data_IF_010366317526
#
_entry.id   IF_010366317526
#
_cell.length_a   1.000
_cell.length_b   1.000
_cell.length_c   1.000
_cell.angle_alpha   90.00
_cell.angle_beta   90.00
_cell.angle_gamma   90.00
#
_symmetry.space_group_name_H-M   'P 1'
#
loop_
_entity.id
_entity.type
_entity.pdbx_description
1 polymer ?
#
# COMPACT_ATOMS: atom_id res chain seq x y z
N UNK A 1 3.40 -10.50 -10.52
CA UNK A 1 3.99 -9.72 -9.36
C UNK A 1 2.25 -9.18 -8.62
N UNK A 2 2.39 -9.01 -7.35
CA UNK A 2 1.04 -8.41 -6.74
C UNK A 2 1.27 -6.69 -6.76
N UNK A 3 0.47 -6.28 -7.38
CA UNK A 3 0.69 -4.90 -7.67
C UNK A 3 0.64 -4.27 -6.24
N UNK A 4 1.02 -3.54 -5.84
CA UNK A 4 0.72 -2.41 -4.70
C UNK A 4 1.05 -0.76 -4.90
N UNK A 5 -0.54 -0.34 -4.51
CA UNK A 5 -0.73 0.84 -4.36
C UNK A 5 -0.89 1.48 -3.28
N UNK A 6 0.02 2.65 -2.88
CA UNK A 6 0.02 3.48 -1.65
C UNK A 6 -0.72 4.73 -2.04
N UNK A 7 -1.81 4.54 -1.21
CA UNK A 7 -2.51 6.73 -0.88
C UNK A 7 -2.78 6.76 -0.19
N UNK A 8 -2.22 8.26 -0.04
CA UNK A 8 -2.00 8.92 1.41
C UNK A 8 -2.37 10.17 0.72
N UNK A 9 -2.75 10.71 2.47
CA UNK A 9 -2.94 12.30 2.51
C UNK A 9 -1.63 12.90 1.60
N UNK A 10 -1.61 13.90 1.20
CA UNK A 10 -0.39 14.68 0.61
C UNK A 10 0.40 14.02 0.34
N UNK A 11 1.92 14.30 0.08
CA UNK A 11 2.88 13.78 -0.20
C UNK A 11 3.85 12.80 0.65
N UNK A 12 2.93 11.97 2.01
CA UNK A 12 3.51 11.14 2.60
C UNK A 12 3.69 9.85 2.08
N UNK A 13 3.20 9.45 1.18
CA UNK A 13 3.25 8.23 0.21
C UNK A 13 4.38 7.91 -0.12
N UNK A 14 4.52 8.73 -1.32
CA UNK A 14 5.60 9.01 -2.25
C UNK A 14 7.01 9.05 -1.41
N UNK A 15 7.20 10.11 -0.62
CA UNK A 15 8.12 10.24 0.59
C UNK A 15 8.73 8.98 0.90
N UNK A 16 7.69 8.47 1.72
CA UNK A 16 7.88 6.55 2.32
C UNK A 16 8.44 5.98 1.07
N UNK A 17 7.99 5.67 0.27
CA UNK A 17 8.74 5.09 -1.13
C UNK A 17 10.10 5.86 -1.44
N UNK A 18 9.97 6.62 -1.47
CA UNK A 18 11.50 7.28 -1.91
C UNK A 18 12.83 6.96 -0.75
N UNK A 19 12.06 6.50 0.47
CA UNK A 19 12.91 6.35 1.27
C UNK A 19 13.36 4.83 1.49
N UNK A 20 12.46 3.88 1.07
CA UNK A 20 12.06 2.51 1.10
C UNK A 20 13.33 2.17 0.07
N UNK A 21 13.58 3.35 -1.00
CA UNK A 21 14.22 2.81 -2.31
C UNK A 21 15.81 3.72 -1.87
N UNK A 22 15.93 3.99 -1.14
CA UNK A 22 17.27 4.55 -0.70
C UNK A 22 18.03 3.48 -0.24
N UNK A 23 16.83 2.74 0.86
CA UNK A 23 17.36 1.51 1.60
C UNK A 23 17.78 0.61 0.82
N UNK A 24 16.41 -0.12 0.03
CA UNK A 24 16.40 -1.12 -0.94
C UNK A 24 17.10 -0.95 -2.76
N UNK A 25 17.06 0.41 -2.87
CA UNK A 25 17.16 0.12 -4.35
C UNK A 25 15.70 0.44 -5.01
N UNK A 26 15.40 0.40 -6.13
CA UNK A 26 14.65 0.48 -7.17
C UNK A 26 13.24 -0.80 -6.86
N UNK A 27 12.14 0.08 -6.75
CA UNK A 27 11.05 -0.49 -6.34
C UNK A 27 10.00 -1.22 -7.66
N UNK A 28 9.89 -2.34 -8.04
CA UNK A 28 8.80 -2.20 -9.12
C UNK A 28 7.27 -2.44 -8.23
N UNK A 29 6.78 -2.45 -9.27
CA UNK A 29 4.96 -2.69 -9.16
C UNK A 29 4.25 -1.39 -8.07
N UNK A 30 5.25 -0.50 -7.78
CA UNK A 30 4.36 0.35 -6.29
C UNK A 30 4.18 1.41 -7.60
N UNK A 31 2.63 1.98 -7.16
CA UNK A 31 2.43 3.35 -7.63
C UNK A 31 1.91 3.96 -6.40
N UNK A 32 2.10 5.46 -6.86
CA UNK A 32 1.73 6.18 -5.09
C UNK A 32 0.88 7.31 -5.88
N UNK A 33 -0.79 6.95 -5.39
CA UNK A 33 -1.52 8.72 -5.61
C UNK A 33 -1.80 9.05 -4.45
N UNK A 34 -1.28 10.32 -4.48
CA UNK A 34 -2.03 11.17 -3.35
C UNK A 34 -3.30 11.88 -3.06
N UNK A 35 -3.91 11.85 -1.92
CA UNK A 35 -5.04 12.67 -1.19
C UNK A 35 -5.02 14.06 -1.34
N UNK A 36 -5.23 15.38 -1.57
CA UNK A 36 -5.22 16.28 -1.64
C UNK A 36 -6.33 17.05 -1.26
N UNK A 37 -6.75 18.22 -1.08
CA UNK A 37 -7.97 19.62 -0.99
C UNK A 37 -8.28 19.86 -2.21
N UNK A 38 -7.05 19.31 -3.32
CA UNK A 38 -7.14 19.86 -4.77
C UNK A 38 -8.56 18.88 -5.62
N UNK A 39 -8.38 17.36 -4.73
CA UNK A 39 -9.05 16.34 -5.57
C UNK A 39 -10.09 16.29 -5.38
N UNK A 40 -11.75 16.10 -6.08
CA UNK A 40 -13.09 15.56 -5.83
C UNK A 40 -12.59 14.07 -5.63
N UNK A 41 -13.74 13.80 -4.57
CA UNK A 41 -13.72 12.01 -4.29
C UNK A 41 -13.41 11.69 -5.81
N UNK A 42 -14.57 11.78 -6.63
CA UNK A 42 -14.97 11.28 -7.95
C UNK A 42 -13.68 11.07 -9.01
N UNK A 43 -12.88 12.12 -8.43
CA UNK A 43 -11.88 11.51 -9.74
C UNK A 43 -10.69 11.01 -9.22
N UNK A 44 -10.74 10.97 -7.81
CA UNK A 44 -9.77 10.04 -6.99
C UNK A 44 -10.36 8.97 -6.96
N UNK A 45 -11.44 8.51 -6.88
CA UNK A 45 -11.56 7.01 -7.13
C UNK A 45 -11.69 6.29 -8.58
N UNK A 46 -11.25 7.69 -9.19
CA UNK A 46 -11.67 7.05 -10.83
C UNK A 46 -9.76 6.77 -10.90
N UNK A 47 -9.24 7.47 -10.50
CA UNK A 47 -7.71 7.40 -10.69
C UNK A 47 -7.67 6.18 -9.87
N UNK A 48 -7.73 5.61 -8.77
CA UNK A 48 -7.36 4.53 -7.95
C UNK A 48 -7.92 3.52 -8.86
N UNK A 49 -9.30 3.11 -9.21
CA UNK A 49 -9.66 2.19 -10.20
C UNK A 49 -9.28 2.05 -11.31
N UNK A 50 -8.14 2.86 -12.27
CA UNK A 50 -8.00 3.05 -13.02
C UNK A 50 -6.42 2.54 -12.60
N UNK A 51 -6.20 2.61 -12.17
CA UNK A 51 -4.21 2.13 -11.10
C UNK A 51 -4.46 0.79 -11.15
N UNK A 52 -5.49 0.29 -10.38
CA UNK A 52 -5.76 -1.03 -10.21
C UNK A 52 -6.28 -1.55 -11.32
N UNK A 53 -6.83 -1.52 -12.09
CA UNK A 53 -6.76 -2.36 -13.31
C UNK A 53 -5.51 -2.29 -14.36
N UNK A 54 -4.84 -1.37 -14.39
CA UNK A 54 -3.08 -1.09 -14.50
C UNK A 54 -2.43 -2.08 -14.03
N UNK A 55 -2.11 -2.38 -12.45
CA UNK A 55 -1.33 -3.08 -11.56
C UNK A 55 -1.85 -4.40 -11.59
N UNK A 56 -3.25 -4.89 -12.31
CA UNK A 56 -3.15 -6.39 -11.84
C UNK A 56 -2.92 -7.19 -12.82
N UNK A 57 -2.15 -7.87 -12.76
CA UNK A 57 -1.45 -8.51 -13.71
C UNK A 57 -1.96 -10.71 -13.51
N UNK A 58 -3.11 -10.32 -12.93
CA UNK A 58 -3.46 -11.97 -12.39
C UNK A 58 -3.50 -12.21 -11.07
N UNK A 59 -2.67 -11.90 -10.41
CA UNK A 59 -2.08 -11.89 -8.71
C UNK A 59 -3.13 -10.54 -8.03
N UNK A 60 -3.78 -9.76 -7.98
CA UNK A 60 -4.36 -8.84 -7.84
C UNK A 60 -3.47 -7.53 -7.44
N UNK A 61 -4.04 -6.60 -6.54
CA UNK A 61 -3.85 -5.43 -6.05
C UNK A 61 -3.92 -5.43 -4.33
N UNK A 62 -2.24 -5.16 -3.58
CA UNK A 62 -2.88 -4.22 -2.42
C UNK A 62 -2.61 -3.06 -2.18
N UNK A 63 -3.60 -2.64 -1.28
CA UNK A 63 -3.63 -1.05 -1.25
C UNK A 63 -3.40 -0.91 0.07
N UNK A 64 -2.34 0.28 0.13
CA UNK A 64 -1.49 0.64 1.74
C UNK A 64 -2.21 2.06 1.82
N UNK A 65 -2.64 2.46 2.81
CA UNK A 65 -3.14 3.68 2.76
C UNK A 65 -2.53 3.89 4.60
N UNK A 66 -2.65 5.47 4.85
CA UNK A 66 -1.95 6.15 5.88
C UNK A 66 -2.28 5.81 7.24
N UNK A 67 -3.97 5.63 7.32
CA UNK A 67 -4.38 5.65 8.43
C UNK A 67 -6.24 5.09 7.70
N UNK A 68 -6.73 4.60 9.57
CA UNK A 68 -7.73 4.37 8.83
C UNK A 68 -8.64 5.28 8.91
N UNK A 69 -10.27 5.25 8.59
CA UNK A 69 -10.93 6.45 8.45
C UNK A 69 -10.98 7.62 7.97
N UNK A 70 -10.07 7.73 7.32
CA UNK A 70 -10.17 9.20 6.48
C UNK A 70 -9.91 8.53 4.67
N UNK A 71 -10.08 10.11 4.14
CA UNK A 71 -10.52 9.33 2.51
C UNK A 71 -9.75 8.65 1.50
N UNK A 72 -8.23 8.53 2.12
CA UNK A 72 -7.75 7.72 1.33
C UNK A 72 -7.64 5.92 1.84
N UNK A 73 -8.45 6.03 2.74
CA UNK A 73 -9.10 4.84 3.59
C UNK A 73 -10.33 4.24 3.06
N UNK A 74 -11.14 5.51 3.38
CA UNK A 74 -12.52 4.58 2.55
C UNK A 74 -12.87 4.73 0.77
N UNK A 75 -12.31 5.64 0.58
CA UNK A 75 -11.90 5.18 -1.08
C UNK A 75 -11.35 4.06 -1.24
N UNK A 76 -10.33 3.65 -0.56
CA UNK A 76 -9.42 2.35 -1.58
C UNK A 76 -10.61 1.03 -0.54
N UNK A 77 -11.43 1.54 0.38
CA UNK A 77 -12.22 0.21 1.19
C UNK A 77 -13.67 0.42 -0.01
N UNK A 78 -13.95 0.94 -1.09
CA UNK A 78 -14.92 0.58 -2.01
C UNK A 78 -14.62 -0.33 -2.65
N UNK A 79 -13.38 -0.76 -3.11
CA UNK A 79 -12.84 -1.38 -4.18
C UNK A 79 -12.06 -2.46 -3.87
N UNK A 80 -12.45 -3.49 -2.37
CA UNK A 80 -11.86 -4.40 -1.25
C UNK A 80 -13.11 -5.65 -2.07
N UNK A 81 -12.06 -6.12 -2.80
CA UNK A 81 -13.04 -7.80 -3.10
C UNK A 81 -11.64 -8.80 -2.75
N UNK A 82 -12.36 -9.73 -1.99
CA UNK A 82 -11.40 -10.51 -1.63
C UNK A 82 -10.89 -11.45 -2.83
N UNK A 83 -9.11 -11.55 -2.54
CA UNK A 83 -8.49 -12.19 -3.86
C UNK A 83 -8.24 -11.35 -4.75
N UNK A 84 -8.95 -9.97 -4.91
CA UNK A 84 -8.37 -9.59 -6.27
C UNK A 84 -7.88 -7.65 -5.90
N UNK A 85 -8.02 -7.47 -4.38
CA UNK A 85 -7.97 -6.40 -4.27
C UNK A 85 -7.85 -5.62 -2.18
N UNK A 86 -7.10 -5.93 -2.14
CA UNK A 86 -7.27 -5.72 -0.34
C UNK A 86 -6.48 -4.58 0.23
N UNK A 87 -6.63 -4.32 1.36
CA UNK A 87 -6.51 -2.97 1.84
C UNK A 87 -5.95 -3.17 3.44
N UNK A 88 -4.83 -2.60 3.35
CA UNK A 88 -3.89 -2.33 4.78
C UNK A 88 -3.96 -1.01 5.19
N UNK A 89 -4.07 -0.79 6.20
CA UNK A 89 -3.93 1.05 6.81
C UNK A 89 -2.55 0.36 7.92
N UNK A 90 -2.14 2.21 7.96
CA UNK A 90 -0.93 2.35 8.96
C UNK A 90 0.22 2.16 7.88
N UNK A 91 0.19 2.53 6.89
CA UNK A 91 1.60 2.24 6.03
C UNK A 91 2.58 3.19 6.99
N UNK A 92 3.88 2.15 6.77
CA UNK A 92 5.12 2.85 7.36
C UNK A 92 6.41 2.52 6.24
N UNK A 93 7.72 2.69 7.12
CA UNK A 93 8.85 2.60 6.55
C UNK A 93 8.97 1.32 6.48
N UNK A 94 8.83 0.35 7.45
CA UNK A 94 9.49 -0.98 7.87
C UNK A 94 8.59 -1.54 6.62
N UNK A 95 6.72 -1.77 6.60
CA UNK A 95 6.26 -2.43 5.78
C UNK A 95 6.97 -2.22 4.08
N UNK A 96 6.99 -0.90 4.12
CA UNK A 96 7.17 -1.13 2.32
C UNK A 96 8.76 -1.47 2.20
N UNK A 97 10.00 -1.76 3.24
CA UNK A 97 11.30 -2.79 3.17
C UNK A 97 10.88 -4.13 3.28
N UNK A 98 9.85 -4.90 3.42
CA UNK A 98 9.39 -6.00 3.45
C UNK A 98 8.59 -6.65 2.33
N UNK A 99 8.12 -5.60 1.79
CA UNK A 99 7.63 -6.01 0.42
C UNK A 99 8.25 -6.46 -0.57
N UNK A 100 9.52 -6.26 -0.91
CA UNK A 100 10.25 -7.17 -2.00
C UNK A 100 10.44 -8.63 -1.23
N UNK A 101 10.65 -9.10 -0.50
CA UNK A 101 11.19 -9.91 0.36
C UNK A 101 10.04 -11.00 0.16
N UNK A 102 8.64 -10.70 0.48
CA UNK A 102 7.98 -11.81 0.65
C UNK A 102 6.67 -11.85 -0.72
N UNK A 103 6.93 -10.62 -1.40
CA UNK A 103 5.84 -10.75 -2.44
C UNK A 103 5.45 -11.82 -4.10
N UNK A 104 6.57 -12.22 -3.62
CA UNK A 104 6.54 -13.22 -4.74
C UNK A 104 6.21 -14.87 -4.42
N UNK A 105 6.54 -15.27 -3.03
CA UNK A 105 5.67 -16.66 -2.77
C UNK A 105 4.22 -16.53 -1.86
N UNK A 106 3.34 -15.47 -2.11
CA UNK A 106 2.48 -15.52 -1.32
C UNK A 106 1.30 -15.22 -2.19
N UNK A 107 0.05 -15.34 -2.10
CA UNK A 107 -1.02 -15.06 -2.33
C UNK A 107 -1.49 -13.31 -1.86
N UNK A 108 -2.53 -12.78 -2.76
CA UNK A 108 -2.74 -11.77 -2.21
C UNK A 108 -3.10 -11.48 -0.89
N UNK A 109 -4.11 -12.56 -0.45
CA UNK A 109 -4.82 -12.42 0.73
C UNK A 109 -3.50 -13.22 1.98
N UNK A 110 -2.71 -13.99 1.50
CA UNK A 110 -1.63 -14.31 2.41
C UNK A 110 -0.27 -12.62 2.79
N UNK A 111 -0.06 -12.57 1.57
CA UNK A 111 0.67 -11.02 1.53
C UNK A 111 -0.28 -9.98 2.51
N UNK A 112 -1.14 -9.48 2.14
CA UNK A 112 -1.70 -8.71 2.87
C UNK A 112 -1.67 -8.63 4.48
N UNK A 113 -2.08 -10.11 4.92
CA UNK A 113 -2.24 -10.33 6.31
C UNK A 113 -0.63 -10.69 6.82
N UNK A 114 0.72 -11.05 6.24
CA UNK A 114 1.57 -10.72 6.45
C UNK A 114 2.02 -9.31 6.64
N UNK A 115 1.74 -8.38 6.06
CA UNK A 115 2.51 -6.83 6.04
C UNK A 115 1.66 -6.39 6.93
N UNK A 116 -0.30 -6.57 7.49
CA UNK A 116 -0.73 -6.33 8.27
C UNK A 116 -0.08 -6.54 9.59
N UNK A 117 0.19 -7.66 9.92
CA UNK A 117 1.21 -8.07 10.94
C UNK A 117 2.52 -7.79 11.09
N UNK A 118 3.22 -7.36 9.98
CA UNK A 118 4.78 -7.06 10.46
C UNK A 118 4.64 -5.33 10.53
N UNK A 119 3.17 -4.74 10.73
CA UNK A 119 3.20 -2.84 10.23
C UNK A 119 4.00 -2.85 12.07
N UNK A 120 3.81 -4.03 12.53
CA UNK A 120 4.51 -3.59 14.32
C UNK A 120 5.33 -4.53 14.79
N UNK A 121 5.96 -4.90 13.93
CA UNK A 121 7.26 -5.55 14.72
C UNK A 121 7.91 -4.46 15.06
N UNK A 122 8.41 -3.75 14.48
CA UNK A 122 10.08 -2.78 14.72
C UNK A 122 9.32 -2.15 16.35
N UNK A 123 8.63 -2.37 16.04
CA UNK A 123 8.48 -1.83 17.79
C UNK A 123 8.47 -2.35 19.01
N UNK A 124 8.65 -3.72 19.08
CA UNK A 124 9.01 -5.02 19.91
C UNK A 124 10.67 -4.72 19.76
N UNK A 125 11.26 -4.80 18.56
CA UNK A 125 12.68 -4.92 18.04
C UNK A 125 13.43 -3.60 18.83
N UNK A 126 12.69 -2.38 18.69
CA UNK A 126 13.34 -1.54 19.44
C UNK A 126 12.91 -1.34 21.10
N UNK A 127 12.11 -2.30 21.88
CA UNK A 127 12.05 -2.35 22.77
C UNK A 127 12.78 -3.72 23.88
N UNK A 128 13.47 -4.37 22.90
CA UNK A 128 14.64 -5.33 23.60
C UNK A 128 16.09 -4.78 23.60
N UNK A 129 15.61 -3.24 22.74
CA UNK A 129 17.38 -2.62 23.04
C UNK A 129 17.36 -1.96 24.21
#
# INVERSE_FOLDING_TARGET
>A
MIGVLVTTHGNLGIELIKAAELIKGPMKGIVHISVDQNKGVEDLKKEIGTAIKKMDHGKGVLILTDLFGGTPSNISLSFLKEGKVEVVTGVNLPMLLKLPDVREGMTLKEFAQFIKDYRSEERRVGKEC
#
